data_IF_707975186138
#
_entry.id   IF_707975186138
#
_cell.length_a   1.000
_cell.length_b   1.000
_cell.length_c   1.000
_cell.angle_alpha   90.00
_cell.angle_beta   90.00
_cell.angle_gamma   90.00
#
_symmetry.space_group_name_H-M   'P 1'
#
loop_
_entity.id
_entity.type
_entity.pdbx_description
1 polymer ?
#
# COMPACT_ATOMS: atom_id res chain seq x y z
N UNK A 1 -10.96 13.13 -25.52
CA UNK A 1 -11.66 12.26 -25.33
C UNK A 1 -11.45 10.43 -25.29
N UNK A 2 -11.39 10.44 -23.60
CA UNK A 2 -11.07 8.60 -23.71
C UNK A 2 -11.96 8.09 -23.48
N UNK A 3 -12.56 7.60 -24.60
CA UNK A 3 -13.94 6.86 -24.63
C UNK A 3 -13.45 5.47 -25.86
N UNK A 4 -12.33 5.18 -26.35
CA UNK A 4 -11.75 4.20 -26.61
C UNK A 4 -12.37 2.65 -26.31
N UNK A 5 -13.10 2.06 -26.75
CA UNK A 5 -13.37 0.08 -26.31
C UNK A 5 -13.11 -0.80 -26.81
N UNK A 6 -11.67 -0.75 -26.76
CA UNK A 6 -11.39 -1.68 -27.42
C UNK A 6 -10.98 -3.24 -26.95
N UNK A 7 -11.40 -3.19 -25.52
CA UNK A 7 -11.43 -4.33 -24.67
C UNK A 7 -10.19 -4.75 -24.90
N UNK A 8 -9.19 -3.66 -24.92
CA UNK A 8 -7.64 -4.49 -24.55
C UNK A 8 -6.91 -3.75 -23.21
N UNK A 9 -6.65 -4.51 -22.51
CA UNK A 9 -5.75 -3.94 -21.60
C UNK A 9 -4.43 -4.04 -21.25
N UNK A 10 -3.42 -3.93 -20.06
CA UNK A 10 -2.32 -4.25 -19.90
C UNK A 10 -1.90 -5.81 -20.87
N UNK A 11 -2.33 -6.78 -19.41
CA UNK A 11 -2.47 -8.26 -19.72
C UNK A 11 -2.41 -8.65 -21.06
N UNK A 12 -3.61 -7.77 -21.82
CA UNK A 12 -3.10 -8.48 -23.71
C UNK A 12 -2.31 -7.73 -23.90
N UNK A 13 -1.59 -6.91 -23.91
CA UNK A 13 -0.48 -6.30 -24.20
C UNK A 13 0.59 -7.26 -24.47
N UNK A 14 0.73 -7.62 -23.14
CA UNK A 14 1.66 -8.08 -22.48
C UNK A 14 1.94 -10.00 -23.07
N UNK A 15 0.87 -10.40 -23.02
CA UNK A 15 0.34 -11.09 -23.97
C UNK A 15 0.88 -11.33 -25.84
N UNK A 16 0.34 -10.21 -26.10
CA UNK A 16 0.66 -10.38 -27.62
C UNK A 16 2.15 -9.88 -27.80
N UNK A 17 2.64 -9.21 -27.04
CA UNK A 17 4.31 -9.05 -26.92
C UNK A 17 5.36 -10.49 -26.51
N UNK A 18 4.65 -10.97 -25.57
CA UNK A 18 4.81 -12.65 -25.33
C UNK A 18 5.19 -13.63 -26.63
N UNK A 19 3.95 -13.12 -27.69
CA UNK A 19 4.47 -13.87 -29.01
C UNK A 19 5.06 -13.45 -29.88
N UNK A 20 4.86 -12.10 -30.21
CA UNK A 20 5.97 -11.56 -30.92
C UNK A 20 7.05 -11.34 -31.27
N UNK A 21 7.87 -11.03 -29.74
CA UNK A 21 8.79 -10.78 -29.44
C UNK A 21 9.80 -11.78 -28.70
N UNK A 22 8.97 -13.10 -28.31
CA UNK A 22 9.75 -13.99 -27.23
C UNK A 22 9.17 -15.74 -27.26
N UNK A 23 9.61 -16.33 -26.38
CA UNK A 23 9.48 -17.99 -27.25
C UNK A 23 7.84 -18.04 -26.54
N UNK A 24 7.01 -17.73 -26.94
CA UNK A 24 5.57 -17.76 -26.89
C UNK A 24 5.08 -17.65 -25.32
N UNK A 25 4.09 -18.46 -24.99
CA UNK A 25 3.74 -18.27 -23.46
C UNK A 25 5.08 -18.40 -22.36
N UNK A 26 5.95 -19.43 -22.89
CA UNK A 26 6.76 -19.35 -21.43
C UNK A 26 7.81 -18.11 -21.10
N UNK A 27 7.56 -17.24 -21.89
CA UNK A 27 7.88 -15.85 -21.65
C UNK A 27 7.01 -15.07 -20.72
N UNK A 28 5.55 -15.06 -20.47
CA UNK A 28 4.97 -14.40 -20.49
C UNK A 28 4.76 -14.21 -18.63
N UNK A 29 5.55 -15.26 -17.75
CA UNK A 29 6.12 -14.48 -16.32
C UNK A 29 7.22 -13.86 -16.28
N UNK A 30 8.00 -13.70 -17.23
CA UNK A 30 9.21 -12.96 -16.84
C UNK A 30 8.38 -11.58 -17.30
N UNK A 31 8.30 -11.32 -18.63
CA UNK A 31 7.76 -10.37 -19.14
C UNK A 31 6.49 -9.37 -17.81
N UNK A 32 5.67 -9.99 -16.88
CA UNK A 32 5.06 -9.47 -16.06
C UNK A 32 5.70 -9.41 -14.74
N UNK A 33 6.36 -10.23 -14.05
CA UNK A 33 7.39 -9.79 -13.35
C UNK A 33 8.10 -8.58 -13.38
N UNK A 34 8.73 -8.15 -14.84
CA UNK A 34 9.16 -6.99 -15.38
C UNK A 34 8.64 -5.98 -15.42
N UNK A 35 7.45 -6.18 -15.89
CA UNK A 35 5.93 -5.02 -15.83
C UNK A 35 5.51 -4.68 -14.49
N UNK A 36 5.91 -5.73 -13.45
CA UNK A 36 5.13 -5.14 -11.90
C UNK A 36 6.59 -4.36 -11.46
N UNK A 37 7.69 -4.41 -11.79
CA UNK A 37 9.11 -3.60 -11.38
C UNK A 37 8.89 -2.11 -12.22
N UNK A 38 8.05 -2.00 -12.94
CA UNK A 38 8.55 -0.57 -13.87
C UNK A 38 7.02 0.03 -14.09
N UNK A 39 5.81 -0.52 -14.37
CA UNK A 39 4.96 -0.34 -14.88
C UNK A 39 4.83 0.88 -16.16
N UNK A 40 5.50 1.06 -16.65
CA UNK A 40 5.69 0.79 -18.29
C UNK A 40 6.01 0.21 -19.57
N UNK A 41 4.96 -0.65 -19.67
CA UNK A 41 4.81 -1.14 -21.33
C UNK A 41 5.18 -0.63 -22.25
N UNK A 42 5.60 0.44 -22.31
CA UNK A 42 6.24 1.03 -23.29
C UNK A 42 7.61 0.94 -23.20
N UNK A 43 8.34 1.17 -22.60
CA UNK A 43 9.98 0.86 -21.78
C UNK A 43 10.06 -0.63 -22.12
N UNK A 44 9.23 -1.20 -21.58
CA UNK A 44 9.31 -3.18 -21.74
C UNK A 44 9.06 -3.71 -23.11
N UNK A 45 8.26 -2.56 -23.69
CA UNK A 45 7.81 -3.24 -24.91
C UNK A 45 9.50 -2.68 -26.10
N UNK A 46 10.02 -1.77 -25.86
CA UNK A 46 11.22 -1.11 -26.24
C UNK A 46 12.20 -1.97 -25.97
N UNK A 47 12.40 -2.03 -24.61
CA UNK A 47 13.24 -3.21 -24.31
C UNK A 47 13.11 -4.67 -25.06
N UNK A 48 12.32 -5.21 -25.20
CA UNK A 48 12.00 -6.33 -25.25
C UNK A 48 12.08 -6.18 -27.20
N UNK A 49 11.67 -5.26 -27.68
CA UNK A 49 12.17 -5.49 -29.15
C UNK A 49 13.91 -5.31 -29.81
N UNK A 50 14.25 -4.45 -28.51
CA UNK A 50 15.72 -4.31 -29.25
C UNK A 50 16.26 -5.60 -28.72
N UNK A 51 16.31 -6.42 -27.35
CA UNK A 51 17.44 -7.25 -26.81
C UNK A 51 16.68 -8.56 -26.73
N UNK A 52 15.23 -8.89 -26.97
CA UNK A 52 14.37 -9.95 -26.69
C UNK A 52 14.32 -10.13 -25.28
N UNK A 53 13.93 -11.22 -24.87
CA UNK A 53 14.07 -11.85 -23.68
C UNK A 53 15.13 -11.51 -22.47
N UNK A 54 16.29 -11.79 -22.84
CA UNK A 54 17.67 -10.96 -21.73
C UNK A 54 17.52 -9.91 -21.33
N UNK A 55 17.43 -9.21 -21.98
CA UNK A 55 16.89 -7.84 -21.53
C UNK A 55 15.96 -7.46 -20.68
N UNK A 56 14.78 -8.32 -20.60
CA UNK A 56 13.64 -8.27 -19.63
C UNK A 56 14.11 -8.95 -18.25
N UNK A 57 14.80 -10.51 -18.71
CA UNK A 57 15.69 -10.84 -17.15
C UNK A 57 16.41 -9.52 -16.36
N UNK A 58 17.15 -8.72 -17.02
CA UNK A 58 17.81 -8.12 -16.45
C UNK A 58 16.95 -6.82 -15.48
N UNK A 59 15.81 -6.68 -16.20
CA UNK A 59 14.88 -5.44 -15.70
C UNK A 59 14.66 -5.45 -14.18
N UNK A 60 15.17 -4.19 -13.82
CA UNK A 60 15.67 -3.86 -12.53
C UNK A 60 14.45 -2.81 -11.88
N UNK A 61 14.15 -2.96 -10.81
CA UNK A 61 13.75 -1.43 -10.40
C UNK A 61 14.54 -0.10 -10.39
N UNK A 62 14.06 1.15 -11.26
CA UNK A 62 14.99 1.99 -11.11
C UNK A 62 14.11 3.12 -10.15
N UNK A 63 14.48 3.70 -9.54
CA UNK A 63 13.98 4.95 -8.64
C UNK A 63 13.41 5.74 -9.33
N UNK A 64 12.24 6.52 -8.56
CA UNK A 64 11.65 7.62 -9.95
C UNK A 64 10.65 7.12 -10.81
N UNK A 65 10.81 5.58 -11.32
CA UNK A 65 9.79 4.80 -11.67
C UNK A 65 8.88 3.83 -10.73
N UNK A 66 7.64 4.45 -11.04
CA UNK A 66 6.85 2.85 -9.27
C UNK A 66 6.51 1.81 -9.84
N UNK A 67 6.46 1.11 -9.13
CA UNK A 67 6.47 -0.75 -8.80
C UNK A 67 5.12 -0.61 -8.51
N UNK A 68 4.48 -1.32 -9.37
CA UNK A 68 3.01 -1.72 -9.37
C UNK A 68 2.91 -2.53 -7.96
N UNK A 69 1.47 -1.87 -7.32
CA UNK A 69 1.28 -1.98 -5.92
C UNK A 69 1.09 -3.37 -5.71
N UNK A 70 1.47 -4.13 -4.72
CA UNK A 70 1.06 -5.46 -4.65
C UNK A 70 -0.68 -5.16 -3.63
N UNK A 71 -1.41 -5.86 -4.31
CA UNK A 71 -3.12 -6.16 -3.70
C UNK A 71 -3.73 -7.21 -2.79
N UNK A 72 -4.27 -6.77 -2.37
CA UNK A 72 -5.04 -8.37 -1.23
C UNK A 72 -6.22 -8.61 -1.37
N UNK A 73 -6.42 -9.63 -0.99
CA UNK A 73 -7.83 -10.02 -1.17
C UNK A 73 -8.35 -10.39 0.32
N UNK A 74 -9.87 -9.98 0.16
CA UNK A 74 -10.63 -10.05 1.48
C UNK A 74 -10.90 -11.46 2.15
N UNK A 75 -10.81 -11.42 3.59
CA UNK A 75 -11.49 -12.60 4.19
C UNK A 75 -12.44 -12.33 5.16
N UNK A 76 -13.91 -13.02 5.73
CA UNK A 76 -14.49 -12.62 6.47
C UNK A 76 -13.85 -13.07 7.80
N UNK A 77 -13.09 -14.60 7.98
CA UNK A 77 -13.19 -14.98 9.27
C UNK A 77 -11.39 -15.65 9.31
N UNK A 78 -11.01 -14.94 10.57
CA UNK A 78 -9.31 -15.41 11.20
C UNK A 78 -9.10 -16.97 11.22
N UNK A 79 -9.70 -17.63 11.22
CA UNK A 79 -9.80 -19.18 10.49
C UNK A 79 -9.17 -19.57 9.50
N UNK A 80 -10.39 -19.07 8.81
CA UNK A 80 -9.82 -19.22 7.41
C UNK A 80 -8.97 -18.71 6.23
N UNK A 81 -8.43 -17.42 7.17
CA UNK A 81 -6.87 -16.98 7.00
C UNK A 81 -6.14 -17.29 7.23
N UNK A 82 -5.55 -17.83 8.65
CA UNK A 82 -4.74 -18.51 9.16
C UNK A 82 -4.69 -19.69 8.50
N UNK A 83 -5.43 -20.58 8.03
CA UNK A 83 -5.14 -21.93 7.53
C UNK A 83 -4.87 -21.32 6.18
N UNK A 84 -5.48 -20.55 5.31
CA UNK A 84 -4.49 -20.06 3.87
C UNK A 84 -3.45 -19.49 3.92
N UNK A 85 -3.03 -19.26 5.34
CA UNK A 85 -1.58 -18.78 5.73
C UNK A 85 -0.31 -20.07 6.55
N UNK A 86 -0.67 -21.08 6.20
CA UNK A 86 -0.41 -22.28 6.47
C UNK A 86 -0.20 -22.30 8.00
N UNK A 87 -0.71 -21.85 8.92
CA UNK A 87 -0.96 -21.52 10.28
C UNK A 87 0.03 -20.33 11.30
N UNK A 88 0.72 -19.76 9.86
CA UNK A 88 1.63 -18.39 10.81
C UNK A 88 1.25 -17.61 9.89
N UNK A 89 0.82 -16.13 10.54
CA UNK A 89 0.88 -14.97 9.34
C UNK A 89 1.61 -13.98 10.26
N UNK A 90 1.91 -12.75 9.29
CA UNK A 90 1.88 -11.33 9.81
C UNK A 90 1.30 -10.43 10.13
N UNK A 91 0.28 -10.42 11.18
CA UNK A 91 -1.05 -9.08 10.68
C UNK A 91 -0.21 -7.86 11.11
N UNK A 92 -0.96 -6.72 10.31
CA UNK A 92 -0.40 -5.26 10.32
C UNK A 92 -1.75 -4.90 10.69
N UNK A 93 -1.43 -3.72 11.58
CA UNK A 93 -2.92 -2.43 11.06
C UNK A 93 -3.29 -2.20 10.04
N UNK A 94 -4.21 -2.25 9.27
CA UNK A 94 -4.49 -1.62 8.27
C UNK A 94 -5.43 -0.35 8.54
N UNK A 95 -4.18 1.05 8.68
CA UNK A 95 -4.94 2.15 8.42
C UNK A 95 -5.61 2.79 7.43
N UNK A 96 -6.24 3.81 7.79
CA UNK A 96 -7.50 4.48 6.95
C UNK A 96 -6.79 5.43 6.49
N UNK A 97 -5.74 5.55 4.94
CA UNK A 97 -5.37 6.77 4.51
C UNK A 97 -5.01 6.72 3.20
N UNK A 98 -4.03 7.61 2.72
CA UNK A 98 -3.79 6.82 1.55
C UNK A 98 -2.00 6.57 1.11
N UNK A 99 -2.35 5.37 0.30
CA UNK A 99 -0.99 4.35 0.02
C UNK A 99 -0.14 5.67 -0.78
N UNK A 100 0.62 5.36 0.02
CA UNK A 100 2.29 5.85 -1.02
C UNK A 100 3.10 5.06 -1.15
N UNK A 101 3.60 5.00 -2.54
CA UNK A 101 5.06 4.61 -2.49
C UNK A 101 6.07 5.35 -2.99
N UNK A 102 7.25 5.36 -2.13
CA UNK A 102 7.61 6.72 -1.76
C UNK A 102 9.14 6.18 -2.41
N UNK A 103 9.79 7.08 -3.75
CA UNK A 103 11.25 6.70 -4.01
C UNK A 103 11.87 7.75 -3.57
N UNK A 104 13.22 7.66 -2.93
CA UNK A 104 14.12 8.64 -2.63
C UNK A 104 15.49 8.23 -3.38
N UNK A 105 15.91 9.37 -3.58
CA UNK A 105 17.26 9.22 -4.03
C UNK A 105 18.45 10.57 -3.86
N UNK A 106 19.28 10.89 -4.09
CA UNK A 106 19.94 12.03 -3.73
C UNK A 106 19.44 13.06 -4.58
N UNK A 107 18.80 12.95 -5.64
CA UNK A 107 18.21 14.27 -6.30
C UNK A 107 16.91 14.88 -5.57
N UNK A 108 16.42 13.83 -4.60
CA UNK A 108 14.83 13.94 -3.76
C UNK A 108 13.99 12.81 -3.90
N UNK A 109 12.72 13.39 -3.45
CA UNK A 109 12.14 12.32 -3.04
C UNK A 109 10.48 12.08 -4.32
N UNK A 110 10.46 11.06 -5.01
CA UNK A 110 9.77 11.30 -5.48
C UNK A 110 8.08 10.26 -4.83
N UNK A 111 6.70 10.86 -4.97
CA UNK A 111 6.19 10.04 -4.20
C UNK A 111 4.77 9.68 -4.90
N UNK A 112 4.30 8.37 -5.07
CA UNK A 112 3.20 7.78 -6.08
C UNK A 112 1.88 7.67 -5.25
N UNK A 113 0.72 7.50 -5.81
CA UNK A 113 -0.54 7.27 -4.69
C UNK A 113 -0.48 5.69 -5.49
N UNK A 114 -1.99 4.74 -5.15
CA UNK A 114 -2.28 3.21 -5.12
C UNK A 114 -2.45 3.60 -6.50
N UNK A 115 -2.67 4.79 -7.61
CA UNK A 115 -2.98 4.92 -8.80
C UNK A 115 -1.63 5.09 -9.64
N UNK A 116 -0.26 5.34 -8.98
CA UNK A 116 0.77 5.51 -9.62
C UNK A 116 0.81 6.72 -10.00
N UNK A 117 -0.27 7.61 -9.98
CA UNK A 117 0.25 9.30 -9.94
C UNK A 117 0.96 9.77 -9.08
N UNK A 118 2.05 10.58 -9.90
CA UNK A 118 2.49 11.59 -8.92
C UNK A 118 1.72 12.77 -7.75
N UNK A 119 2.08 12.26 -6.67
CA UNK A 119 1.26 13.17 -5.81
C UNK A 119 2.60 14.26 -4.53
N UNK A 120 3.62 14.37 -5.66
CA UNK A 120 4.91 14.52 -4.67
C UNK A 120 4.57 16.06 -4.17
N UNK A 121 3.94 16.95 -5.36
CA UNK A 121 3.94 18.22 -4.32
C UNK A 121 2.91 18.57 -3.65
N UNK A 122 2.13 17.59 -3.29
CA UNK A 122 0.80 17.41 -2.63
C UNK A 122 1.32 17.40 -0.88
N UNK A 123 2.07 16.79 -0.92
CA UNK A 123 2.58 15.81 0.39
C UNK A 123 3.92 16.62 0.70
N UNK A 124 4.16 17.80 1.10
CA UNK A 124 5.50 18.15 1.26
C UNK A 124 6.24 18.12 2.80
N UNK A 125 5.21 17.92 3.48
CA UNK A 125 5.28 17.45 5.20
C UNK A 125 5.82 15.99 4.72
N UNK A 126 5.36 15.22 4.26
CA UNK A 126 5.47 13.88 3.77
C UNK A 126 6.73 13.22 3.10
N UNK A 127 7.27 14.73 2.61
CA UNK A 127 8.69 14.48 1.89
C UNK A 127 9.78 14.66 2.91
N UNK A 128 9.48 15.89 3.67
CA UNK A 128 10.41 16.42 5.18
C UNK A 128 10.36 14.84 6.34
N UNK A 129 8.77 14.58 6.43
CA UNK A 129 8.98 13.49 7.42
C UNK A 129 10.16 11.79 6.75
N UNK A 130 9.85 11.56 5.75
CA UNK A 130 10.79 10.78 4.90
C UNK A 130 12.15 10.53 4.91
N UNK A 131 12.79 12.17 4.55
CA UNK A 131 14.09 12.85 4.37
C UNK A 131 14.06 12.38 5.70
N UNK A 132 13.98 12.50 6.89
CA UNK A 132 14.27 12.96 7.94
C UNK A 132 15.04 11.66 8.96
N UNK A 133 13.64 10.93 8.45
CA UNK A 133 13.62 9.32 9.23
C UNK A 133 14.14 8.17 8.35
N UNK A 134 14.74 8.46 7.05
CA UNK A 134 15.77 7.01 6.37
C UNK A 134 16.66 7.41 5.94
N UNK A 135 16.92 8.26 6.00
CA UNK A 135 18.55 8.87 5.78
C UNK A 135 19.15 8.92 4.17
N UNK A 136 19.96 8.97 3.92
CA UNK A 136 20.46 9.58 2.22
C UNK A 136 20.67 7.85 1.90
N UNK A 137 20.43 7.47 0.77
CA UNK A 137 20.31 6.71 -0.93
C UNK A 137 19.34 6.34 -1.80
N UNK A 138 19.46 5.29 -2.13
CA UNK A 138 18.62 4.87 -3.53
C UNK A 138 17.29 3.81 -2.69
N UNK A 139 16.14 4.11 -2.25
CA UNK A 139 14.97 3.43 -1.80
C UNK A 139 13.55 3.84 -2.20
N UNK A 140 13.31 2.64 -2.60
CA UNK A 140 12.05 2.35 -2.76
C UNK A 140 10.80 1.33 -1.57
N UNK A 141 9.87 2.21 -1.38
CA UNK A 141 9.13 1.71 0.26
C UNK A 141 7.82 2.04 -0.37
N UNK A 142 6.78 1.62 0.84
CA UNK A 142 5.28 1.61 0.81
C UNK A 142 5.12 2.16 2.28
N UNK A 143 3.99 2.85 2.37
CA UNK A 143 3.29 3.22 3.46
C UNK A 143 2.14 4.25 3.34
N UNK A 144 1.23 4.06 4.62
CA UNK A 144 -0.05 4.13 4.76
C UNK A 144 0.23 6.04 4.96
N UNK A 145 -0.07 7.15 4.66
CA UNK A 145 -0.15 8.78 4.93
C UNK A 145 -1.92 8.47 5.52
N UNK A 146 -2.05 8.82 6.92
CA UNK A 146 -3.09 9.05 7.87
C UNK A 146 -3.37 10.32 8.56
N UNK A 147 -4.31 10.82 8.08
CA UNK A 147 -4.36 12.55 9.25
C UNK A 147 -4.67 12.13 10.32
N UNK A 148 -4.19 12.65 11.35
CA UNK A 148 -3.53 12.74 12.77
C UNK A 148 -4.25 14.05 13.75
N UNK A 149 -4.65 13.88 14.38
CA UNK A 149 -5.13 14.88 15.57
C UNK A 149 -3.89 15.00 15.68
N UNK A 150 -3.34 16.44 16.19
CA UNK A 150 -2.36 17.53 16.47
C UNK A 150 -1.82 17.45 17.68
N UNK A 151 -3.06 17.66 18.65
CA UNK A 151 -3.08 17.24 20.33
C UNK A 151 -2.50 15.84 20.81
N UNK A 152 -3.57 15.09 20.26
CA UNK A 152 -3.58 13.76 21.08
C UNK A 152 -2.57 12.57 19.77
N UNK A 153 -2.44 12.71 18.81
CA UNK A 153 -1.78 12.31 17.66
C UNK A 153 -2.84 10.75 17.24
N UNK A 154 -3.84 10.90 18.06
CA UNK A 154 -5.14 10.10 17.48
C UNK A 154 -5.43 10.06 15.71
N UNK A 155 -5.37 8.90 15.21
CA UNK A 155 -5.73 8.99 13.71
C UNK A 155 -7.07 8.90 13.37
N UNK A 156 -7.14 10.09 12.29
CA UNK A 156 -8.45 10.51 11.96
C UNK A 156 -8.83 10.25 10.72
N UNK A 157 -10.00 10.00 10.04
CA UNK A 157 -10.90 9.20 9.14
C UNK A 157 -9.97 9.64 7.64
N UNK A 158 -10.35 8.83 6.89
CA UNK A 158 -9.63 9.18 5.38
C UNK A 158 -10.04 10.13 4.87
N UNK A 159 -11.43 10.65 5.43
CA UNK A 159 -12.46 11.59 4.16
C UNK A 159 -11.52 13.17 4.52
N UNK A 160 -10.56 13.23 5.48
CA UNK A 160 -9.75 14.12 5.97
C UNK A 160 -8.39 14.13 4.92
N UNK A 161 -7.84 12.89 4.61
CA UNK A 161 -6.52 13.18 3.98
C UNK A 161 -7.05 13.06 2.57
N UNK A 162 -7.84 12.86 1.90
CA UNK A 162 -8.38 13.09 0.75
C UNK A 162 -8.67 14.31 -0.04
N UNK A 163 -9.32 15.60 1.19
CA UNK A 163 -9.12 17.09 0.73
C UNK A 163 -7.53 17.24 0.09
N UNK A 164 -6.65 16.79 0.38
CA UNK A 164 -5.55 17.33 0.34
C UNK A 164 -5.49 17.02 -1.01
N UNK A 165 -5.47 15.66 -1.55
CA UNK A 165 -5.28 15.11 -3.15
C UNK A 165 -5.47 16.30 -4.03
N UNK A 166 -4.85 16.30 -5.11
CA UNK A 166 -5.22 17.54 -6.18
C UNK A 166 -4.53 18.78 -5.49
N UNK A 167 -4.86 18.86 -4.76
CA UNK A 167 -4.21 20.53 -4.05
C UNK A 167 -3.12 21.24 -4.52
N UNK A 168 -2.35 21.91 -5.11
CA UNK A 168 -1.17 22.98 -5.32
C UNK A 168 -1.15 23.60 -4.90
N UNK A 169 -2.14 24.67 -3.94
CA UNK A 169 -2.04 25.86 -3.24
C UNK A 169 -2.22 26.07 -1.67
N UNK A 170 -1.74 26.91 -1.22
CA UNK A 170 -2.12 26.78 0.53
C UNK A 170 -1.69 25.96 1.02
N UNK A 171 -0.42 25.17 0.85
CA UNK A 171 -0.14 23.51 1.32
C UNK A 171 0.11 24.44 2.79
N UNK A 172 0.52 25.01 3.20
CA UNK A 172 1.12 25.36 4.58
C UNK A 172 0.02 24.94 5.42
N UNK A 173 -1.34 26.32 5.52
CA UNK A 173 -2.34 26.02 6.35
C UNK A 173 -3.06 24.65 6.19
N UNK A 174 -3.10 23.76 4.73
CA UNK A 174 -3.88 22.38 4.36
C UNK A 174 -2.75 21.73 5.44
N UNK A 175 -1.40 21.80 5.56
CA UNK A 175 -0.54 20.59 6.71
C UNK A 175 -1.09 21.31 8.07
N UNK A 176 -1.36 22.39 8.46
CA UNK A 176 -1.81 22.72 9.85
C UNK A 176 -2.84 22.63 10.23
N UNK A 177 -3.70 22.50 9.14
CA UNK A 177 -5.32 21.62 9.19
C UNK A 177 -5.16 20.28 9.42
N UNK A 178 -4.79 19.59 8.48
CA UNK A 178 -4.65 18.63 8.17
C UNK A 178 -3.23 17.61 8.29
N UNK A 179 -2.43 17.65 9.44
CA UNK A 179 -1.33 16.76 9.52
C UNK A 179 -1.26 15.63 9.14
N UNK A 180 -0.44 14.82 8.63
CA UNK A 180 -0.73 13.46 8.58
C UNK A 180 0.72 12.57 9.45
N UNK A 181 0.71 11.36 9.36
CA UNK A 181 1.53 10.78 9.96
C UNK A 181 2.08 9.76 8.67
N UNK A 182 2.98 9.09 8.20
CA UNK A 182 3.55 8.15 7.60
C UNK A 182 3.85 6.67 7.89
N UNK A 183 2.91 5.85 8.20
CA UNK A 183 3.36 4.04 8.71
C UNK A 183 3.91 3.00 7.49
N UNK A 184 5.26 3.20 7.46
CA UNK A 184 5.91 2.36 6.44
C UNK A 184 5.13 0.90 6.71
N UNK A 185 4.69 -0.14 5.74
CA UNK A 185 4.64 -0.97 5.71
C UNK A 185 5.38 -2.46 5.12
N UNK A 186 6.30 -2.06 3.78
CA UNK A 186 7.00 -2.92 3.03
C UNK A 186 8.17 -1.90 1.74
N UNK A 187 8.97 -2.80 2.23
CA UNK A 187 10.45 -1.94 1.12
C UNK A 187 10.53 -3.11 0.23
N UNK A 188 10.82 -2.42 -1.42
CA UNK A 188 10.68 -2.92 -2.90
C UNK A 188 12.26 -2.66 -3.42
N UNK A 189 13.12 -1.94 -3.24
CA UNK A 189 14.11 -1.39 -3.11
C UNK A 189 15.07 -0.49 -1.90
N UNK A 190 16.62 -1.45 -1.72
CA UNK A 190 17.18 0.14 -1.17
C UNK A 190 18.60 -0.54 -1.61
N UNK A 191 19.62 0.87 -2.16
CA UNK A 191 20.72 0.88 -1.79
C UNK A 191 21.44 -0.52 -2.83
N UNK A 192 20.97 -0.93 -4.32
CA UNK A 192 20.97 -1.63 -5.54
C UNK A 192 20.69 -2.74 -4.78
N UNK A 193 20.03 -2.89 -4.15
CA UNK A 193 19.05 -4.53 -3.61
C UNK A 193 17.70 -4.65 -4.06
N UNK A 194 17.49 -5.53 -4.91
CA UNK A 194 16.27 -5.78 -4.83
C UNK A 194 15.32 -6.81 -3.88
N UNK A 195 14.14 -6.08 -3.01
CA UNK A 195 13.40 -6.42 -2.30
C UNK A 195 12.88 -7.37 -2.76
N UNK A 196 11.96 -7.13 -3.96
CA UNK A 196 10.69 -7.69 -4.56
C UNK A 196 10.84 -9.19 -4.39
N UNK A 197 11.68 -9.78 -5.22
CA UNK A 197 12.09 -10.95 -4.88
C UNK A 197 12.53 -11.90 -3.65
N UNK A 198 12.49 -11.35 -2.53
CA UNK A 198 12.51 -11.64 -1.22
C UNK A 198 11.30 -12.04 -0.54
N UNK A 199 11.54 -13.13 0.70
CA UNK A 199 10.09 -13.55 1.20
C UNK A 199 10.18 -12.17 2.21
N UNK A 200 8.61 -11.90 2.33
CA UNK A 200 7.88 -10.70 3.31
C UNK A 200 8.83 -10.70 4.53
N UNK A 201 9.07 -11.53 5.38
CA UNK A 201 9.99 -10.73 6.69
C UNK A 201 11.41 -10.94 6.43
N UNK A 202 11.92 -11.16 5.34
CA UNK A 202 13.29 -10.27 4.78
C UNK A 202 13.08 -9.03 4.72
N UNK A 203 12.01 -8.46 3.70
CA UNK A 203 11.61 -7.40 2.98
C UNK A 203 11.39 -6.30 4.58
N UNK A 204 10.43 -7.04 5.28
CA UNK A 204 10.29 -6.34 6.42
C UNK A 204 11.49 -5.82 7.46
N UNK A 205 12.28 -7.05 7.52
CA UNK A 205 13.32 -6.65 8.85
C UNK A 205 14.51 -5.64 7.94
N UNK A 206 14.13 -5.56 6.43
CA UNK A 206 15.17 -4.59 5.98
C UNK A 206 14.68 -3.34 6.26
N UNK A 207 13.36 -2.96 6.06
CA UNK A 207 12.67 -1.88 6.38
C UNK A 207 12.52 -1.61 7.84
N UNK A 208 12.67 -2.32 8.99
CA UNK A 208 12.89 -1.65 10.24
C UNK A 208 14.02 -1.63 10.57
N UNK A 209 14.90 -2.05 10.08
CA UNK A 209 16.55 -1.42 10.13
C UNK A 209 16.87 0.17 9.63
N UNK A 210 16.01 0.71 8.52
CA UNK A 210 15.97 1.71 7.79
C UNK A 210 15.04 2.96 8.26
N UNK A 211 14.10 2.33 8.47
CA UNK A 211 12.77 3.39 8.91
C UNK A 211 13.41 3.81 11.08
N UNK A 212 14.32 5.15 10.46
CA UNK A 212 14.11 5.58 11.95
C UNK A 212 12.47 6.23 12.83
N UNK A 213 12.27 5.57 13.04
CA UNK A 213 10.70 6.20 13.95
C UNK A 213 11.02 7.34 14.56
N UNK A 214 10.07 8.45 14.28
CA UNK A 214 10.12 9.47 14.53
C UNK A 214 8.78 10.60 15.06
N UNK A 215 8.79 11.22 15.39
CA UNK A 215 6.89 11.79 15.18
C UNK A 215 6.77 12.25 13.99
N UNK A 216 5.23 11.21 13.95
CA UNK A 216 4.57 11.30 12.72
C UNK A 216 5.06 10.35 11.69
N UNK A 217 6.70 9.47 11.80
CA UNK A 217 7.11 8.75 10.85
C UNK A 217 7.29 7.55 12.00
N UNK A 218 6.32 6.24 11.54
CA UNK A 218 7.11 5.07 11.65
C UNK A 218 6.70 3.76 11.18
N UNK A 219 7.23 2.97 11.87
CA UNK A 219 6.30 1.30 10.89
C UNK A 219 4.88 1.09 11.28
N UNK A 220 4.11 0.33 10.01
CA UNK A 220 2.96 -0.23 10.54
C UNK A 220 2.85 -1.19 11.75
N UNK A 221 1.94 -0.96 12.79
CA UNK A 221 2.33 -1.80 13.62
C UNK A 221 2.00 -3.36 13.46
N UNK A 222 3.07 -4.05 14.14
CA UNK A 222 2.42 -5.80 13.81
C UNK A 222 2.72 -6.68 14.67
N UNK A 223 2.27 -7.78 14.82
CA UNK A 223 2.13 -8.90 15.03
C UNK A 223 2.54 -10.30 14.54
N UNK A 224 3.18 -10.73 14.51
CA UNK A 224 3.01 -12.74 14.15
C UNK A 224 2.21 -13.18 15.09
N UNK A 225 0.91 -14.16 14.58
CA UNK A 225 -0.09 -14.56 14.93
C UNK A 225 0.11 -16.40 14.52
N UNK A 226 -0.13 -16.96 15.31
CA UNK A 226 -0.12 -18.68 14.83
C UNK A 226 -1.55 -18.79 15.63
N UNK A 227 -2.32 -18.20 15.98
CA UNK A 227 -3.39 -18.90 16.15
C UNK A 227 -4.80 -17.83 15.69
N UNK A 228 -6.08 -18.29 15.43
CA UNK A 228 -7.47 -17.36 15.78
C UNK A 228 -7.17 -16.41 16.44
N UNK A 229 -7.57 -17.07 17.80
CA UNK A 229 -7.69 -15.94 18.68
C UNK A 229 -6.71 -15.18 19.05
N UNK A 230 -5.30 -15.36 18.85
CA UNK A 230 -4.60 -13.84 18.54
C UNK A 230 -4.74 -12.72 17.44
N UNK A 231 -5.62 -13.72 16.81
CA UNK A 231 -5.70 -12.76 15.20
C UNK A 231 -6.76 -11.87 15.63
N UNK A 232 -7.98 -12.66 16.46
CA UNK A 232 -8.80 -11.73 17.23
C UNK A 232 -9.08 -10.27 17.94
N UNK A 233 -7.53 -10.85 18.60
CA UNK A 233 -7.42 -10.06 19.81
C UNK A 233 -6.31 -8.80 19.01
N UNK A 234 -5.89 -8.83 18.28
CA UNK A 234 -5.41 -7.91 17.78
C UNK A 234 -5.75 -7.18 16.62
N UNK A 235 -6.81 -7.73 15.83
CA UNK A 235 -8.26 -7.00 15.21
C UNK A 235 -9.09 -6.16 16.36
N UNK A 236 -9.27 -6.56 17.66
CA UNK A 236 -9.55 -5.60 18.31
C UNK A 236 -9.37 -4.91 18.56
N UNK A 237 -8.14 -4.88 18.52
CA UNK A 237 -7.25 -3.88 19.30
C UNK A 237 -6.29 -2.61 18.06
N UNK A 238 -6.87 -3.15 17.03
CA UNK A 238 -6.75 -2.21 15.40
C UNK A 238 -7.86 -1.34 15.55
N UNK A 239 -9.28 -1.70 15.98
CA UNK A 239 -10.39 -1.32 15.89
C UNK A 239 -10.34 -0.12 17.00
N UNK A 240 -9.76 -0.58 17.88
CA UNK A 240 -10.05 0.46 19.22
C UNK A 240 -8.95 1.57 19.22
N UNK A 241 -8.30 1.42 17.97
CA UNK A 241 -6.63 2.23 18.03
C UNK A 241 -6.95 3.26 16.68
N UNK A 242 -8.45 3.11 16.07
CA UNK A 242 -8.87 3.85 15.12
C UNK A 242 -8.42 2.96 13.70
N UNK A 243 -8.09 1.99 13.67
CA UNK A 243 -7.49 1.58 12.33
C UNK A 243 -9.23 0.55 11.55
N UNK A 244 -9.33 0.41 10.18
CA UNK A 244 -10.40 -0.19 10.06
C UNK A 244 -10.01 -1.67 10.16
N UNK A 245 -8.79 -2.68 10.48
CA UNK A 245 -8.73 -3.99 10.29
C UNK A 245 -7.46 -4.34 10.68
N UNK A 246 -7.11 -5.26 9.93
CA UNK A 246 -5.53 -5.60 9.61
C UNK A 246 -5.51 -6.34 8.11
N UNK A 247 -4.36 -6.29 8.02
CA UNK A 247 -3.27 -6.69 6.79
C UNK A 247 -2.99 -7.68 7.19
N UNK A 248 -2.90 -8.84 6.31
CA UNK A 248 -2.46 -10.14 6.93
C UNK A 248 -1.84 -10.86 5.67
N UNK A 249 -0.11 -10.97 6.19
CA UNK A 249 1.01 -11.37 5.02
C UNK A 249 1.54 -12.65 5.25
N UNK A 250 1.65 -13.50 4.34
CA UNK A 250 2.34 -14.63 4.38
C UNK A 250 3.95 -14.58 5.20
N UNK A 251 4.58 -14.68 5.92
CA UNK A 251 5.52 -15.28 6.20
C UNK A 251 6.61 -16.67 5.77
N UNK A 252 6.07 -17.38 4.78
CA UNK A 252 6.60 -18.32 4.14
C UNK A 252 7.24 -17.84 3.29
N UNK A 253 8.64 -19.05 2.79
CA UNK A 253 9.71 -19.08 1.89
C UNK A 253 8.94 -17.85 0.73
N UNK A 254 7.98 -18.47 0.24
CA UNK A 254 7.18 -17.91 -1.12
C UNK A 254 6.44 -16.16 -0.96
N UNK A 255 6.63 -15.52 0.24
CA UNK A 255 5.75 -14.52 0.28
C UNK A 255 6.34 -13.74 -0.46
N UNK A 256 7.15 -13.90 -1.42
CA UNK A 256 7.37 -12.47 -2.62
C UNK A 256 6.69 -11.52 -2.99
N UNK A 257 7.16 -10.08 -3.39
CA UNK A 257 6.34 -8.74 -3.58
C UNK A 257 5.31 -9.27 -4.75
N UNK A 258 4.31 -9.37 -4.59
CA UNK A 258 3.34 -9.67 -6.22
C UNK A 258 2.49 -8.76 -6.62
N UNK A 259 2.33 -8.12 -7.64
CA UNK A 259 1.01 -7.51 -8.14
C UNK A 259 -0.27 -8.35 -8.54
N UNK A 260 -0.79 -9.33 -8.15
CA UNK A 260 -2.10 -10.10 -8.32
C UNK A 260 -2.62 -9.80 -7.05
N UNK A 261 -4.31 -9.79 -7.25
CA UNK A 261 -5.62 -9.72 -6.38
C UNK A 261 -5.37 -11.58 -5.74
N UNK A 262 -4.85 -12.00 -6.46
CA UNK A 262 -5.66 -13.14 -5.91
C UNK A 262 -4.18 -14.21 -5.68
N UNK A 263 -3.26 -13.59 -5.23
CA UNK A 263 -1.83 -13.71 -4.41
C UNK A 263 -2.09 -14.86 -3.05
N UNK A 264 -1.56 -15.85 -2.95
CA UNK A 264 -1.37 -16.08 -1.39
C UNK A 264 -0.86 -15.40 -0.69
N UNK A 265 -0.35 -14.90 -0.81
CA UNK A 265 1.03 -14.07 -0.28
C UNK A 265 0.43 -12.65 0.81
N UNK A 266 -0.50 -12.02 0.14
CA UNK A 266 -1.43 -10.84 1.05
C UNK A 266 -2.85 -10.90 0.92
N UNK A 267 -3.54 -10.91 2.34
CA UNK A 267 -4.97 -10.59 2.06
C UNK A 267 -4.81 -9.51 3.56
N UNK A 268 -6.29 -9.10 3.47
CA UNK A 268 -7.21 -7.98 4.47
C UNK A 268 -8.31 -8.44 4.81
N UNK A 269 -8.23 -8.09 6.32
CA UNK A 269 -9.45 -8.23 6.71
C UNK A 269 -9.87 -7.23 7.54
N UNK A 270 -11.26 -7.24 7.08
CA UNK A 270 -11.90 -5.42 7.69
C UNK A 270 -13.13 -6.15 8.64
N UNK A 271 -13.29 -6.26 9.72
CA UNK A 271 -14.04 -5.95 10.71
C UNK A 271 -16.04 -5.40 10.18
N UNK A 272 -16.62 -6.08 9.88
CA UNK A 272 -17.82 -5.77 9.56
C UNK A 272 -18.45 -5.38 10.46
N UNK A 273 -18.30 -4.02 11.34
CA UNK A 273 -19.38 -3.63 12.12
C UNK A 273 -18.87 -2.35 11.97
N UNK A 274 -19.45 -1.33 10.87
CA UNK A 274 -19.78 0.30 11.00
C UNK A 274 -21.17 0.64 11.03
N UNK A 275 -21.61 0.35 12.55
CA UNK A 275 -22.78 1.17 13.00
C UNK A 275 -22.48 2.58 12.45
N UNK A 276 -23.09 3.57 12.14
CA UNK A 276 -23.08 5.01 11.86
C UNK A 276 -23.29 5.72 13.32
N UNK A 277 -22.03 6.30 13.37
CA UNK A 277 -22.14 6.93 14.42
C UNK A 277 -23.36 8.58 14.24
N UNK A 278 -24.56 8.10 14.67
CA UNK A 278 -25.59 9.02 14.95
C UNK A 278 -25.71 9.32 16.29
N UNK A 279 -24.80 10.21 17.17
CA UNK A 279 -24.52 10.65 18.15
C UNK A 279 -25.82 12.39 18.08
N UNK A 280 -26.71 11.95 18.51
CA UNK A 280 -28.11 13.32 18.67
C UNK A 280 -29.01 13.02 19.21
N UNK A 281 -29.31 12.47 20.23
CA UNK A 281 -30.71 12.47 21.22
C UNK A 281 -31.11 13.57 21.67
N UNK A 282 -32.47 13.69 21.30
CA UNK A 282 -33.36 14.79 22.57
C UNK A 282 -34.62 14.36 22.45
N UNK A 283 -35.59 14.30 23.70
CA UNK A 283 -36.83 14.33 23.96
C UNK A 283 -37.51 13.07 23.78
N UNK A 284 -38.05 12.39 25.15
CA UNK A 284 -39.09 11.85 25.76
C UNK A 284 -40.05 13.10 25.71
N UNK A 285 -41.10 13.10 24.80
CA UNK A 285 -42.52 13.53 25.55
C UNK A 285 -43.42 12.97 25.83
N UNK A 286 -43.97 12.18 27.03
CA UNK A 286 -45.42 12.12 27.32
C UNK A 286 -46.04 12.75 27.55
N UNK A 287 -47.40 12.32 26.99
CA UNK A 287 -48.77 12.80 27.43
C UNK A 287 -49.62 13.77 26.16
N UNK A 288 -50.69 13.10 25.92
CA UNK A 288 -51.96 13.42 25.00
C UNK A 288 -52.91 14.41 25.14
N UNK A 289 -53.96 14.75 24.35
CA UNK A 289 -55.21 13.46 24.37
C UNK A 289 -55.57 13.68 22.97
N UNK A 290 -56.55 12.80 22.91
CA UNK A 290 -57.65 13.12 21.52
C UNK A 290 -58.19 14.09 21.39
N UNK A 291 -58.71 14.54 20.31
CA UNK A 291 -60.01 14.63 19.70
C UNK A 291 -60.13 15.00 17.76
N UNK A 292 -61.48 14.47 17.71
CA UNK A 292 -62.53 14.41 16.69
C UNK A 292 -62.06 13.81 15.15
#
# INVERSE_FOLDING_TARGET
LGRLRLGVADMTILDALSQAFASGKASRTVLEQAYNRSSDLGLLSKRLAAGGIKEIESFKITVGIPVRPMLAERLPDAKEILEKMDGTAAAEYKYDGLRIQAHLSPEGITMFSRRLENITEQFPDVQKLLKQGLGTGEIVLEGETVPVDSATGDLLPFQLVSQRRGRKYELEKTIEEIPVAFFAFDLLFANGTDYTGQPYPKRRGALEKLVRSQYRLGLSRQMVVKSAEQLDDFMQQAIADGCEGLMIKSVGPDSIYKHVQDSLQMRFWIHRRRPSKASGGIGQVQGGPQAR
#
